data_IF_024818841793
#
_entry.id   IF_024818841793
#
_cell.length_a   1.000
_cell.length_b   1.000
_cell.length_c   1.000
_cell.angle_alpha   90.00
_cell.angle_beta   90.00
_cell.angle_gamma   90.00
#
_symmetry.space_group_name_H-M   'P 1'
#
loop_
_entity.id
_entity.type
_entity.pdbx_description
1 polymer ?
#
# COMPACT_ATOMS: atom_id res chain seq x y z
N UNK A 1 18.82 -6.67 -4.13
CA UNK A 1 19.07 -5.24 -4.48
C UNK A 1 20.36 -5.24 -3.53
N UNK A 2 19.77 -5.17 -2.55
CA UNK A 2 20.97 -4.67 -1.03
C UNK A 2 22.41 -5.07 -1.14
N UNK A 3 22.29 -6.70 -1.15
CA UNK A 3 23.22 -7.36 -1.46
C UNK A 3 24.56 -7.51 -2.56
N UNK A 4 24.26 -6.76 -3.58
CA UNK A 4 24.30 -6.85 -4.79
C UNK A 4 25.13 -5.64 -5.49
N UNK A 5 26.52 -5.53 -5.28
CA UNK A 5 27.19 -4.36 -5.62
C UNK A 5 27.80 -3.88 -6.50
N UNK A 6 26.82 -4.71 -8.19
CA UNK A 6 26.44 -4.02 -9.08
C UNK A 6 25.54 -3.24 -9.31
N UNK A 7 24.50 -3.03 -8.14
CA UNK A 7 23.50 -1.80 -7.59
C UNK A 7 23.99 -0.40 -6.74
N UNK A 8 24.13 0.13 -7.84
CA UNK A 8 24.83 1.36 -6.62
C UNK A 8 23.37 1.98 -6.16
N UNK A 9 22.45 2.31 -6.76
CA UNK A 9 21.19 2.98 -5.79
C UNK A 9 20.19 2.16 -6.82
N UNK A 10 18.38 2.72 -6.04
CA UNK A 10 17.41 2.96 -6.86
C UNK A 10 16.69 4.25 -6.67
N UNK A 11 16.30 4.21 -8.11
CA UNK A 11 15.66 5.82 -8.35
C UNK A 11 14.30 5.38 -8.68
N UNK A 12 13.76 5.75 -7.55
CA UNK A 12 11.98 6.08 -8.03
C UNK A 12 11.26 7.31 -8.80
N UNK A 13 10.76 6.56 -10.03
CA UNK A 13 9.83 7.32 -10.77
C UNK A 13 8.38 6.56 -10.57
N UNK A 14 7.46 7.16 -9.58
CA UNK A 14 6.22 6.81 -9.74
C UNK A 14 5.60 7.34 -11.01
N UNK A 15 4.45 6.63 -11.13
CA UNK A 15 3.69 7.22 -12.53
C UNK A 15 2.23 7.12 -11.46
N UNK A 16 1.78 6.01 -11.59
CA UNK A 16 0.61 5.37 -11.02
C UNK A 16 0.63 4.42 -9.99
N UNK A 17 0.22 4.69 -8.77
CA UNK A 17 0.17 3.90 -8.10
C UNK A 17 -1.42 3.75 -7.62
N UNK A 18 -1.83 2.50 -7.72
CA UNK A 18 -3.18 1.59 -7.35
C UNK A 18 -2.86 0.86 -6.51
N UNK A 19 -2.79 0.94 -4.97
CA UNK A 19 -2.65 0.56 -3.94
C UNK A 19 -2.90 0.94 -2.66
N UNK A 20 -3.07 -0.17 -1.19
CA UNK A 20 -3.61 -0.07 -0.38
C UNK A 20 -2.33 0.87 0.60
N UNK A 21 -2.69 1.69 1.47
CA UNK A 21 -1.21 2.29 2.48
C UNK A 21 -0.64 1.50 3.59
N UNK A 22 -1.45 -0.17 3.76
CA UNK A 22 -0.58 -0.91 4.24
C UNK A 22 0.56 -1.48 3.43
N UNK A 23 0.64 -1.74 1.67
CA UNK A 23 1.51 -2.35 1.03
C UNK A 23 2.23 -1.63 0.89
N UNK A 24 1.91 0.06 0.72
CA UNK A 24 3.02 1.44 0.42
C UNK A 24 4.28 1.21 1.70
N UNK A 25 3.65 0.96 2.97
CA UNK A 25 4.19 0.74 4.19
C UNK A 25 5.19 -0.48 3.92
N UNK A 26 4.89 -1.72 3.44
CA UNK A 26 5.84 -2.61 3.16
C UNK A 26 6.73 -2.17 2.20
N UNK A 27 6.15 -1.45 1.07
CA UNK A 27 7.30 -0.96 -0.02
C UNK A 27 8.23 -0.60 0.56
N UNK A 28 8.13 0.90 1.87
CA UNK A 28 8.74 1.77 2.11
C UNK A 28 9.81 1.15 3.07
N UNK A 29 9.28 0.45 3.83
CA UNK A 29 10.12 -0.52 4.75
C UNK A 29 11.15 -1.09 4.27
N UNK A 30 10.99 -1.84 3.19
CA UNK A 30 11.61 -2.63 2.35
C UNK A 30 12.85 -1.32 2.00
N UNK A 31 12.41 -0.40 1.31
CA UNK A 31 13.31 0.58 0.69
C UNK A 31 14.30 1.38 2.01
N UNK A 32 13.55 1.55 3.25
CA UNK A 32 14.86 2.07 4.30
C UNK A 32 15.70 0.86 4.66
N UNK A 33 15.22 -0.51 4.64
CA UNK A 33 16.05 -1.63 4.81
C UNK A 33 17.18 -1.54 3.65
N UNK A 34 17.01 -0.72 2.15
CA UNK A 34 17.58 -1.11 1.34
C UNK A 34 18.95 0.01 1.83
N UNK A 35 18.29 1.50 2.32
CA UNK A 35 18.89 2.17 2.96
C UNK A 35 20.65 1.83 3.57
N UNK A 36 20.22 0.97 4.48
CA UNK A 36 21.46 0.31 5.56
C UNK A 36 22.35 0.20 4.77
N UNK A 37 22.24 -0.41 3.38
CA UNK A 37 23.73 -0.67 2.24
C UNK A 37 24.45 0.38 1.98
N UNK A 38 23.89 1.22 2.55
CA UNK A 38 24.79 3.11 2.10
C UNK A 38 24.66 3.35 0.65
N UNK A 39 23.61 2.78 -0.10
CA UNK A 39 23.29 3.25 -1.47
C UNK A 39 22.64 3.65 -1.62
N UNK A 40 22.22 4.99 -2.34
CA UNK A 40 21.53 6.02 -3.29
C UNK A 40 19.94 5.48 -2.92
N UNK A 41 18.90 6.09 -2.52
CA UNK A 41 17.76 6.11 -3.40
C UNK A 41 17.21 8.07 -3.37
N UNK A 42 16.68 7.69 -4.84
CA UNK A 42 16.55 9.18 -5.42
C UNK A 42 15.14 9.34 -5.71
N UNK A 43 14.33 9.77 -5.61
CA UNK A 43 12.55 10.15 -6.16
C UNK A 43 12.47 11.00 -7.04
N UNK A 44 12.11 10.86 -8.37
CA UNK A 44 11.40 11.85 -9.37
C UNK A 44 10.56 11.66 -9.91
N UNK A 45 9.61 12.68 -9.81
CA UNK A 45 8.29 12.80 -10.25
C UNK A 45 7.95 14.21 -11.13
N UNK A 46 6.83 14.32 -12.01
CA UNK A 46 5.82 15.59 -12.71
C UNK A 46 5.36 15.97 -11.48
N UNK A 47 4.59 14.82 -10.81
CA UNK A 47 3.32 14.86 -9.95
C UNK A 47 3.67 14.12 -8.69
N UNK A 48 3.49 14.51 -7.95
CA UNK A 48 3.36 13.38 -6.66
C UNK A 48 2.45 13.24 -5.60
N UNK A 49 1.11 12.32 -6.33
CA UNK A 49 -0.04 11.94 -4.94
C UNK A 49 0.19 11.35 -3.81
N UNK A 50 -0.38 11.79 -2.62
CA UNK A 50 -0.17 11.45 -1.31
C UNK A 50 0.53 10.38 -1.13
N UNK A 51 0.20 9.28 -1.78
CA UNK A 51 0.99 7.77 -1.37
C UNK A 51 2.38 8.05 -2.40
N UNK A 52 2.43 8.27 -3.13
CA UNK A 52 3.17 8.50 -4.40
C UNK A 52 4.46 9.39 -3.25
N UNK A 53 4.19 10.61 -2.88
CA UNK A 53 5.11 11.25 -1.72
C UNK A 53 5.84 10.38 -0.49
N UNK A 54 4.31 9.89 -0.11
CA UNK A 54 4.76 8.71 0.81
C UNK A 54 5.58 7.60 0.98
N UNK A 55 6.14 7.28 -0.34
CA UNK A 55 7.06 6.00 -0.19
C UNK A 55 8.24 6.78 -0.65
N UNK A 56 7.99 8.05 -2.11
CA UNK A 56 9.65 9.14 -2.73
C UNK A 56 9.95 9.38 -1.01
N UNK A 57 9.26 9.99 0.10
CA UNK A 57 9.90 10.70 1.30
C UNK A 57 11.04 10.08 2.00
N UNK A 58 11.05 8.34 1.90
CA UNK A 58 12.32 7.55 2.21
C UNK A 58 13.70 7.80 1.37
N UNK A 59 13.49 8.56 0.25
CA UNK A 59 14.90 8.79 -0.14
C UNK A 59 15.23 9.61 0.14
N UNK A 60 16.80 10.18 0.01
CA UNK A 60 18.08 10.31 0.28
C UNK A 60 17.95 11.63 -0.53
N UNK A 61 16.95 12.09 -1.55
CA UNK A 61 16.48 13.40 -2.40
C UNK A 61 15.10 13.04 -3.22
N UNK A 62 14.66 13.73 -2.74
CA UNK A 62 13.30 13.99 -3.34
C UNK A 62 13.24 15.03 -4.32
N UNK A 63 13.08 14.88 -5.68
CA UNK A 63 13.15 15.35 -6.61
C UNK A 63 11.91 16.00 -7.46
N UNK A 64 11.16 17.54 -7.70
CA UNK A 64 10.23 17.41 -8.56
C UNK A 64 10.85 18.02 -9.71
N UNK A 65 9.69 18.13 -11.19
CA UNK A 65 9.51 19.07 -11.84
C UNK A 65 9.42 20.55 -11.81
N UNK A 66 10.03 21.71 -12.25
CA UNK A 66 9.32 22.76 -12.00
C UNK A 66 8.61 23.33 -12.30
N UNK A 67 7.13 22.39 -12.74
CA UNK A 67 6.06 22.89 -13.00
C UNK A 67 4.96 21.41 -12.74
N UNK A 68 5.88 20.71 -11.74
CA UNK A 68 5.07 19.31 -10.87
C UNK A 68 4.52 20.36 -9.40
N UNK A 69 3.86 18.77 -8.71
CA UNK A 69 2.82 19.30 -7.64
C UNK A 69 3.27 18.02 -6.55
N UNK A 70 2.84 18.22 -5.36
CA UNK A 70 2.41 17.49 -4.58
C UNK A 70 1.35 17.53 -3.85
N UNK A 71 0.06 16.49 -4.22
CA UNK A 71 -1.03 16.49 -3.38
C UNK A 71 -1.11 15.80 -2.32
N UNK A 72 -1.00 16.95 -0.96
CA UNK A 72 -0.81 16.43 0.33
C UNK A 72 -1.92 17.24 0.77
N UNK A 73 -3.25 16.68 1.35
CA UNK A 73 -4.09 16.78 1.44
C UNK A 73 -5.12 15.72 3.06
N UNK A 74 -4.31 15.04 3.18
CA UNK A 74 -4.90 14.22 3.74
C UNK A 74 -5.85 13.39 3.87
N UNK A 75 -6.96 12.44 4.57
CA UNK A 75 -7.71 11.67 4.24
C UNK A 75 -8.93 11.85 4.84
N UNK A 76 -10.28 11.60 3.73
CA UNK A 76 -11.68 11.97 3.76
C UNK A 76 -12.66 10.42 3.38
N UNK A 77 -13.64 10.30 4.04
CA UNK A 77 -14.71 9.74 3.61
C UNK A 77 -16.10 9.87 3.20
N UNK A 78 -16.72 9.81 2.07
CA UNK A 78 -18.00 10.78 1.54
C UNK A 78 -18.65 9.81 1.81
N UNK A 79 -19.74 9.12 2.37
CA UNK A 79 -20.44 8.09 2.49
C UNK A 79 -21.95 8.44 1.33
N UNK A 80 -22.73 7.87 0.46
CA UNK A 80 -23.58 8.60 -0.28
C UNK A 80 -24.61 7.60 0.80
N UNK A 81 -26.02 8.12 0.79
CA UNK A 81 -27.12 7.38 1.79
C UNK A 81 -27.98 7.39 0.50
N UNK A 82 -29.01 6.62 0.32
CA UNK A 82 -29.85 6.17 -0.77
C UNK A 82 -31.92 6.66 -0.36
N UNK A 83 -31.50 6.36 1.32
CA UNK A 83 -32.65 6.08 1.82
C UNK A 83 -33.98 7.37 1.06
N UNK A 84 -33.73 8.49 1.40
CA UNK A 84 -34.89 9.03 0.92
C UNK A 84 -35.04 9.05 -0.76
N UNK A 85 -34.05 8.40 -1.71
CA UNK A 85 -34.44 8.20 -3.00
C UNK A 85 -35.50 6.37 -2.88
N UNK A 86 -34.80 5.84 -2.08
CA UNK A 86 -35.69 4.64 -2.09
C UNK A 86 -36.82 4.96 -1.38
N UNK A 87 -37.72 5.53 -0.38
CA UNK A 87 -38.73 5.87 -0.15
C UNK A 87 -39.45 6.57 -1.11
N UNK A 88 -38.74 7.55 -2.13
CA UNK A 88 -39.60 7.70 -2.78
C UNK A 88 -39.98 6.99 -4.19
N UNK A 89 -39.07 5.92 -4.84
CA UNK A 89 -39.43 4.66 -5.27
C UNK A 89 -40.92 3.52 -4.66
N UNK A 90 -40.86 3.77 -3.13
CA UNK A 90 -41.68 3.39 -2.51
C UNK A 90 -41.47 1.95 -2.35
N UNK A 91 -39.59 2.18 -2.25
CA UNK A 91 -38.99 0.73 -2.02
C UNK A 91 -38.58 0.59 -0.38
N UNK A 92 -39.02 -0.54 0.71
CA UNK A 92 -38.99 -0.62 1.52
C UNK A 92 -37.39 -1.41 1.76
N UNK A 93 -36.65 -1.53 2.49
CA UNK A 93 -35.55 -1.98 2.56
C UNK A 93 -35.23 -2.63 4.16
N UNK A 94 -35.65 -3.90 3.95
CA UNK A 94 -35.47 -5.02 5.43
C UNK A 94 -33.85 -5.12 5.33
N UNK A 95 -33.60 -4.99 6.89
CA UNK A 95 -31.88 -5.25 6.96
C UNK A 95 -32.10 -5.99 8.70
N UNK A 96 -31.37 -7.21 8.05
CA UNK A 96 -31.03 -8.08 9.22
C UNK A 96 -29.39 -7.80 9.53
N UNK A 97 -29.21 -7.02 10.75
CA UNK A 97 -27.60 -7.31 11.42
C UNK A 97 -27.54 -7.40 12.97
N UNK A 98 -26.23 -7.92 12.82
CA UNK A 98 -25.90 -7.97 14.66
C UNK A 98 -24.66 -7.20 14.44
N UNK A 99 -24.28 -6.29 15.69
CA UNK A 99 -23.53 -5.35 16.06
C UNK A 99 -23.69 -4.03 15.77
N UNK A 100 -23.10 -3.39 16.52
CA UNK A 100 -23.09 -2.07 16.28
C UNK A 100 -22.72 -1.00 15.02
N UNK A 101 -21.44 -1.77 14.99
CA UNK A 101 -20.56 -1.23 13.94
C UNK A 101 -20.56 -2.13 12.60
N UNK A 102 -21.83 -2.94 12.40
CA UNK A 102 -21.98 -2.97 11.14
C UNK A 102 -22.70 -2.04 10.75
N UNK A 103 -22.00 -1.09 9.65
CA UNK A 103 -22.16 -0.02 9.12
C UNK A 103 -22.40 -0.43 7.41
N UNK A 104 -22.22 -1.70 6.96
CA UNK A 104 -22.46 -1.51 5.06
C UNK A 104 -23.86 -1.00 4.69
N UNK A 105 -25.09 -1.46 5.98
CA UNK A 105 -26.13 -1.28 5.39
C UNK A 105 -27.33 -0.02 5.88
N UNK A 106 -26.42 0.79 6.54
CA UNK A 106 -26.82 2.53 6.73
C UNK A 106 -27.15 3.04 5.06
N UNK A 107 -26.50 3.12 4.37
CA UNK A 107 -26.89 4.09 3.02
C UNK A 107 -28.60 3.70 2.67
N UNK A 108 -28.63 2.36 3.00
CA UNK A 108 -29.79 2.11 2.21
C UNK A 108 -31.29 2.63 3.18
N UNK A 109 -30.85 2.42 4.52
CA UNK A 109 -31.49 2.94 5.63
C UNK A 109 -31.74 4.43 6.93
N UNK A 110 -30.47 5.03 6.47
CA UNK A 110 -30.13 6.14 7.20
C UNK A 110 -29.98 7.75 5.73
N UNK A 111 -30.03 8.72 6.66
CA UNK A 111 -29.75 9.77 6.04
C UNK A 111 -28.65 10.54 6.24
N UNK A 112 -28.03 9.96 7.29
CA UNK A 112 -26.60 10.35 7.45
C UNK A 112 -25.77 9.45 8.48
N UNK A 113 -24.42 9.20 8.64
CA UNK A 113 -23.48 8.25 9.34
C UNK A 113 -24.12 8.31 11.14
N UNK A 114 -24.45 7.00 11.48
CA UNK A 114 -24.60 6.98 12.59
C UNK A 114 -23.45 7.28 13.87
N UNK A 115 -23.58 7.45 14.53
CA UNK A 115 -22.69 7.63 15.64
C UNK A 115 -21.32 6.78 16.13
N UNK A 116 -21.89 5.83 16.08
CA UNK A 116 -20.89 4.52 16.01
C UNK A 116 -20.19 4.11 14.43
N UNK A 117 -20.80 4.41 13.39
CA UNK A 117 -20.21 4.36 11.98
C UNK A 117 -18.86 5.55 11.82
N UNK A 118 -19.22 6.41 12.32
CA UNK A 118 -19.04 7.83 12.30
C UNK A 118 -17.24 7.78 13.43
N UNK A 119 -17.24 7.38 14.88
CA UNK A 119 -16.46 6.88 15.26
C UNK A 119 -15.58 5.88 14.41
N UNK A 120 -15.86 4.30 14.08
CA UNK A 120 -15.19 3.38 13.45
C UNK A 120 -14.45 4.41 11.91
N UNK A 121 -15.05 4.99 11.19
CA UNK A 121 -14.44 5.66 10.44
C UNK A 121 -13.63 7.01 10.57
N UNK A 122 -13.37 7.50 11.61
CA UNK A 122 -13.25 8.48 12.05
C UNK A 122 -11.54 8.05 12.50
N UNK A 123 -11.86 6.57 13.61
CA UNK A 123 -10.31 6.02 14.12
C UNK A 123 -9.88 5.84 13.18
N UNK A 124 -10.17 4.68 12.05
CA UNK A 124 -10.09 4.19 10.91
C UNK A 124 -9.07 5.07 10.00
N UNK A 125 -9.49 6.27 10.08
CA UNK A 125 -9.05 7.35 8.79
C UNK A 125 -7.48 7.95 9.65
N UNK A 126 -7.87 8.18 10.80
CA UNK A 126 -6.63 8.83 11.65
C UNK A 126 -5.50 8.12 12.11
N UNK A 127 -5.57 7.14 11.84
CA UNK A 127 -4.71 5.89 12.63
C UNK A 127 -3.90 5.83 10.92
N UNK A 128 -4.49 5.42 9.93
CA UNK A 128 -3.50 5.70 8.44
C UNK A 128 -2.91 6.95 8.63
N UNK A 129 -3.42 8.15 8.57
CA UNK A 129 -2.91 9.50 8.64
C UNK A 129 -2.05 9.78 9.70
N UNK A 130 -1.75 9.51 11.01
CA UNK A 130 -1.19 9.70 11.93
C UNK A 130 0.13 8.79 11.49
N UNK A 131 -0.06 7.09 10.78
CA UNK A 131 0.81 6.58 10.50
C UNK A 131 1.89 7.23 9.18
N UNK A 132 0.81 7.64 8.49
CA UNK A 132 1.88 8.68 7.20
C UNK A 132 2.43 10.06 8.01
N UNK A 133 2.03 10.61 8.49
CA UNK A 133 2.85 11.49 9.09
C UNK A 133 3.95 11.56 9.90
N UNK A 134 4.09 10.44 10.76
CA UNK A 134 5.13 9.43 12.24
C UNK A 134 6.07 9.57 10.45
N UNK A 135 5.91 8.56 9.34
CA UNK A 135 7.09 8.21 9.05
C UNK A 135 7.46 9.24 7.70
N UNK A 136 6.87 10.50 7.86
CA UNK A 136 7.23 11.16 6.76
C UNK A 136 7.83 12.55 7.93
N UNK A 137 7.52 13.02 8.57
CA UNK A 137 8.14 13.65 9.66
C UNK A 137 9.44 12.71 9.81
N UNK A 138 9.99 11.92 10.57
CA UNK A 138 11.09 11.16 10.57
C UNK A 138 11.88 11.54 9.21
N UNK A 139 11.67 11.14 7.96
CA UNK A 139 12.12 10.95 7.04
C UNK A 139 12.72 12.06 6.18
N UNK A 140 11.89 13.07 6.14
CA UNK A 140 12.03 14.72 6.00
C UNK A 140 12.15 15.96 6.70
N UNK A 141 12.65 15.33 8.04
CA UNK A 141 12.46 16.02 9.32
C UNK A 141 12.22 17.26 9.54
N UNK A 142 10.40 17.20 9.40
CA UNK A 142 9.65 18.01 9.35
C UNK A 142 8.30 18.14 10.64
N UNK A 143 7.95 18.86 11.53
CA UNK A 143 6.86 18.28 12.34
C UNK A 143 5.60 17.70 11.70
N UNK A 144 5.00 17.25 12.76
CA UNK A 144 3.12 16.41 12.17
C UNK A 144 3.10 17.88 11.97
N UNK A 145 2.94 18.77 13.05
CA UNK A 145 2.11 19.92 13.08
C UNK A 145 1.94 20.55 11.81
N UNK A 146 3.44 20.71 11.24
CA UNK A 146 3.55 21.56 9.83
C UNK A 146 3.42 20.52 8.52
N UNK A 147 3.37 19.11 8.46
CA UNK A 147 3.06 18.46 7.85
C UNK A 147 1.15 18.45 8.09
N UNK A 148 0.49 18.93 8.68
CA UNK A 148 -1.37 19.16 8.98
C UNK A 148 -1.12 20.44 8.37
N UNK A 149 -0.25 21.24 9.05
CA UNK A 149 -0.71 22.64 8.19
C UNK A 149 -0.60 22.64 7.05
N UNK A 150 0.19 22.02 6.13
CA UNK A 150 0.24 21.35 4.63
C UNK A 150 -0.90 21.17 4.49
N UNK A 151 -1.36 20.27 5.07
CA UNK A 151 -2.50 19.43 4.70
C UNK A 151 -3.57 20.43 4.43
N UNK A 152 -3.71 21.00 5.22
CA UNK A 152 -4.76 22.87 4.74
C UNK A 152 -4.33 23.43 4.02
N UNK A 153 -3.80 23.38 3.47
CA UNK A 153 -2.89 24.88 2.72
C UNK A 153 -2.90 24.46 0.48
N UNK A 154 -4.20 23.85 0.68
CA UNK A 154 -3.95 23.72 -0.60
C UNK A 154 -2.89 23.27 -1.32
N UNK A 155 -1.46 22.36 -1.04
CA UNK A 155 -0.40 22.33 -1.64
C UNK A 155 -0.03 21.75 -3.13
N UNK A 156 -1.51 21.39 -3.89
CA UNK A 156 -1.42 21.22 -5.17
C UNK A 156 -1.15 22.62 -6.19
N UNK A 157 -1.70 23.43 -5.52
CA UNK A 157 -1.34 24.73 -6.08
C UNK A 157 -0.23 25.92 -5.77
N UNK A 158 0.72 24.79 -5.18
CA UNK A 158 2.00 25.65 -4.71
C UNK A 158 2.75 25.48 -5.99
N UNK A 159 4.08 26.91 -6.06
CA UNK A 159 4.91 26.98 -7.03
C UNK A 159 6.17 25.62 -6.25
N UNK A 160 6.74 24.69 -7.51
CA UNK A 160 7.65 24.02 -7.41
C UNK A 160 8.91 24.18 -5.97
N UNK A 161 9.19 25.57 -5.85
CA UNK A 161 10.10 26.02 -4.83
C UNK A 161 9.92 26.14 -3.32
N UNK A 162 8.56 26.25 -3.44
CA UNK A 162 7.24 26.35 -1.80
C UNK A 162 7.97 25.25 -1.44
N UNK A 163 7.82 23.71 -2.34
CA UNK A 163 8.01 22.58 -1.50
C UNK A 163 9.32 22.28 -0.97
N UNK A 164 10.43 23.11 -1.52
CA UNK A 164 11.94 23.42 -0.67
C UNK A 164 11.95 23.79 0.54
N UNK A 165 11.31 25.42 0.75
CA UNK A 165 10.79 25.86 1.73
C UNK A 165 10.33 25.20 2.61
N UNK A 166 9.47 24.36 2.11
CA UNK A 166 8.52 23.54 3.52
C UNK A 166 8.99 22.01 3.61
N UNK A 167 10.66 21.76 2.85
CA UNK A 167 11.21 20.72 3.13
C UNK A 167 11.04 19.39 2.63
N UNK A 168 9.49 19.40 1.94
CA UNK A 168 9.12 18.05 1.08
C UNK A 168 9.94 18.15 0.11
N UNK A 169 10.29 18.39 -0.71
CA UNK A 169 11.96 18.24 -1.67
C UNK A 169 13.16 18.72 -1.30
N UNK A 170 14.01 18.14 -2.14
CA UNK A 170 15.49 18.76 -2.03
C UNK A 170 15.81 19.82 -2.91
N UNK A 171 15.13 19.51 -4.14
CA UNK A 171 15.57 20.26 -5.50
C UNK A 171 14.18 20.06 -6.23
N UNK A 172 14.27 21.06 -7.35
CA UNK A 172 13.61 21.02 -8.53
C UNK A 172 14.61 20.99 -9.49
N UNK A 173 14.14 20.01 -10.38
CA UNK A 173 15.36 19.46 -12.05
C UNK A 173 14.09 19.46 -13.13
N UNK A 174 14.11 19.19 -14.16
CA UNK A 174 14.29 19.00 -15.41
C UNK A 174 14.12 17.79 -15.69
N UNK A 175 13.61 16.47 -16.48
CA UNK A 175 13.94 15.55 -16.71
C UNK A 175 14.92 15.12 -17.21
N UNK A 176 15.92 15.87 -18.09
CA UNK A 176 17.09 15.95 -18.50
C UNK A 176 18.00 16.19 -17.76
N UNK A 177 18.27 17.31 -16.75
CA UNK A 177 18.78 17.58 -15.30
C UNK A 177 18.68 16.33 -14.68
N UNK A 178 17.86 15.93 -14.39
CA UNK A 178 17.44 14.45 -13.21
C UNK A 178 18.25 13.28 -14.09
N UNK A 179 18.17 13.32 -15.41
CA UNK A 179 19.52 12.22 -15.92
C UNK A 179 21.17 12.59 -16.18
N UNK A 180 21.09 13.73 -16.08
CA UNK A 180 22.81 13.94 -15.67
C UNK A 180 23.14 13.51 -13.80
N UNK A 181 21.89 14.15 -13.24
CA UNK A 181 22.21 13.65 -11.81
C UNK A 181 22.55 12.37 -11.09
N UNK A 182 21.74 11.31 -11.88
CA UNK A 182 21.74 9.93 -11.98
C UNK A 182 23.08 9.41 -12.27
N UNK A 183 23.38 10.23 -13.85
CA UNK A 183 25.04 10.03 -14.40
C UNK A 183 26.15 10.07 -13.20
N UNK A 184 25.85 11.42 -12.72
CA UNK A 184 26.87 11.73 -11.46
C UNK A 184 26.80 11.19 -10.85
N UNK A 185 25.90 10.81 -10.09
CA UNK A 185 25.47 9.68 -8.74
C UNK A 185 26.44 8.21 -9.28
N UNK A 186 26.20 7.63 -10.64
CA UNK A 186 26.79 6.43 -10.93
C UNK A 186 28.13 6.11 -11.38
N UNK A 187 28.83 7.67 -11.46
CA UNK A 187 29.78 7.65 -12.33
C UNK A 187 30.24 7.46 -13.63
N UNK A 188 29.06 7.72 -14.54
CA UNK A 188 28.84 7.43 -15.96
C UNK A 188 28.95 8.86 -16.51
N UNK A 189 29.77 9.23 -17.94
CA UNK A 189 30.00 10.07 -18.71
C UNK A 189 28.74 10.63 -19.18
N UNK A 190 28.94 11.68 -19.50
CA UNK A 190 27.57 12.35 -19.97
C UNK A 190 27.16 11.62 -21.59
N UNK A 191 27.97 11.16 -22.31
CA UNK A 191 27.86 10.53 -23.76
C UNK A 191 27.08 8.75 -23.45
N UNK A 192 27.40 8.63 -22.31
CA UNK A 192 26.79 7.07 -22.06
C UNK A 192 25.13 6.93 -21.56
N UNK A 193 25.09 6.09 -21.40
CA UNK A 193 23.55 5.68 -21.53
C UNK A 193 23.60 5.52 -20.06
N UNK A 194 22.57 5.45 -18.85
CA UNK A 194 22.39 4.79 -17.89
C UNK A 194 21.98 3.39 -17.87
N UNK A 195 22.76 2.65 -17.09
CA UNK A 195 22.30 0.84 -17.00
C UNK A 195 21.43 1.01 -16.13
N UNK A 196 19.76 0.63 -16.22
CA UNK A 196 19.02 0.58 -15.90
C UNK A 196 18.25 -0.83 -15.24
N UNK A 197 17.88 -1.64 -14.46
CA UNK A 197 17.15 -2.49 -14.26
C UNK A 197 16.08 -2.33 -14.00
N UNK A 198 14.43 -2.44 -14.40
CA UNK A 198 13.33 -2.27 -14.28
C UNK A 198 13.21 -3.20 -12.79
N UNK A 199 11.84 -3.35 -12.42
CA UNK A 199 11.69 -4.61 -10.97
C UNK A 199 11.36 -5.88 -11.46
N UNK A 200 10.62 -5.90 -12.65
CA UNK A 200 10.39 -7.35 -13.24
C UNK A 200 11.77 -7.76 -13.40
N UNK A 201 12.84 -7.09 -13.98
CA UNK A 201 13.96 -7.64 -14.40
C UNK A 201 14.61 -8.64 -12.89
N UNK A 202 14.51 -7.90 -11.80
CA UNK A 202 14.52 -8.79 -10.29
C UNK A 202 13.91 -10.09 -10.31
N UNK A 203 12.84 -9.97 -10.35
CA UNK A 203 12.30 -11.29 -10.36
C UNK A 203 12.66 -12.80 -10.72
N UNK A 204 13.88 -12.46 -11.74
CA UNK A 204 14.47 -13.69 -12.21
C UNK A 204 15.88 -13.58 -11.45
N UNK A 205 16.55 -12.48 -10.79
CA UNK A 205 18.16 -12.86 -9.53
C UNK A 205 18.08 -13.85 -9.27
N UNK A 206 18.56 -14.53 -9.17
CA UNK A 206 18.82 -15.65 -7.99
C UNK A 206 19.62 -15.37 -6.70
N UNK A 207 18.60 -15.70 -5.61
CA UNK A 207 18.73 -15.01 -4.21
C UNK A 207 19.81 -15.55 -4.15
N UNK A 208 20.52 -14.81 -3.77
CA UNK A 208 21.55 -15.79 -2.49
C UNK A 208 21.69 -16.04 -0.95
N UNK A 209 20.01 -16.64 -0.74
CA UNK A 209 20.22 -16.93 0.41
C UNK A 209 20.65 -18.65 0.41
N UNK A 210 21.01 -18.92 1.49
CA UNK A 210 21.90 -20.18 1.87
C UNK A 210 20.60 -21.07 1.51
N UNK A 211 20.51 -22.48 0.76
CA UNK A 211 19.65 -22.78 0.87
C UNK A 211 19.68 -24.21 2.46
N UNK A 212 18.10 -24.13 2.91
CA UNK A 212 18.12 -24.46 4.46
C UNK A 212 17.83 -26.31 4.15
N UNK A 213 19.29 -27.39 4.40
CA UNK A 213 19.15 -28.29 3.77
C UNK A 213 18.36 -29.04 5.17
N UNK A 214 17.35 -28.16 5.50
CA UNK A 214 16.93 -29.23 6.89
C UNK A 214 15.58 -30.35 6.61
N UNK A 215 15.13 -29.78 5.12
CA UNK A 215 14.03 -30.13 4.47
C UNK A 215 12.86 -29.50 5.11
N UNK A 216 12.71 -28.70 6.07
CA UNK A 216 11.55 -28.08 6.75
C UNK A 216 11.40 -26.98 6.04
N UNK A 217 9.79 -26.95 6.73
CA UNK A 217 9.20 -25.86 5.28
C UNK A 217 8.04 -25.05 6.26
N UNK A 218 8.16 -24.12 5.60
CA UNK A 218 6.96 -22.85 6.54
C UNK A 218 6.51 -22.37 5.35
N UNK A 219 5.30 -22.92 5.24
CA UNK A 219 4.27 -22.62 4.16
C UNK A 219 3.30 -21.16 4.24
N UNK A 220 3.62 -20.58 3.24
CA UNK A 220 2.82 -18.83 3.34
C UNK A 220 1.32 -19.35 2.23
N UNK A 221 0.07 -19.22 2.84
CA UNK A 221 -1.00 -19.48 2.04
C UNK A 221 -1.61 -18.33 2.52
N UNK A 222 -1.51 -17.48 1.08
CA UNK A 222 -2.44 -16.52 0.56
C UNK A 222 -4.08 -16.53 0.15
N UNK A 223 -4.94 -15.90 1.28
CA UNK A 223 -6.28 -16.13 1.03
C UNK A 223 -6.80 -14.30 0.82
N UNK A 224 -6.97 -14.28 -0.85
CA UNK A 224 -7.75 -12.88 -1.09
C UNK A 224 -8.81 -13.03 -1.45
N UNK A 225 -9.78 -12.09 -1.67
CA UNK A 225 -11.40 -11.91 -2.18
C UNK A 225 -11.97 -12.02 -1.00
N UNK A 226 -13.53 -12.32 -1.70
CA UNK A 226 -14.24 -12.57 -0.97
C UNK A 226 -14.46 -14.17 -0.73
N UNK A 227 -15.04 -14.33 0.74
CA UNK A 227 -14.91 -15.70 1.30
C UNK A 227 -16.47 -16.64 0.55
N UNK A 228 -16.22 -17.43 -0.45
CA UNK A 228 -17.36 -18.48 -0.86
C UNK A 228 -17.06 -19.74 -0.69
N UNK A 229 -18.59 -20.45 -0.78
CA UNK A 229 -18.05 -21.88 -0.26
C UNK A 229 -17.69 -22.94 -1.20
N UNK A 230 -17.74 -22.27 -2.61
CA UNK A 230 -16.76 -22.82 -4.00
C UNK A 230 -16.64 -21.72 -4.81
N UNK A 231 -15.90 -21.43 -5.46
CA UNK A 231 -15.32 -20.85 -6.82
C UNK A 231 -16.32 -21.41 -7.43
N UNK A 232 -16.80 -20.57 -8.48
CA UNK A 232 -17.13 -20.64 -10.03
C UNK A 232 -15.65 -21.11 -11.33
N UNK A 233 -15.91 -22.18 -11.56
CA UNK A 233 -14.59 -22.31 -12.71
C UNK A 233 -14.29 -20.90 -13.27
N UNK A 234 -15.20 -20.09 -13.46
CA UNK A 234 -15.17 -18.95 -14.67
C UNK A 234 -15.49 -17.67 -13.83
N UNK A 235 -14.72 -17.73 -12.65
CA UNK A 235 -14.30 -16.37 -11.89
C UNK A 235 -13.30 -15.65 -12.15
N UNK A 236 -13.23 -14.86 -12.84
CA UNK A 236 -12.14 -13.57 -13.20
C UNK A 236 -11.54 -13.16 -11.70
N UNK A 237 -12.14 -12.79 -10.93
CA UNK A 237 -11.92 -12.15 -9.39
C UNK A 237 -11.13 -13.45 -8.48
N UNK A 238 -10.08 -12.78 -7.84
CA UNK A 238 -9.61 -13.15 -7.12
C UNK A 238 -10.31 -13.83 -5.56
N UNK A 239 -10.70 -14.70 -5.32
CA UNK A 239 -11.93 -15.13 -4.15
C UNK A 239 -10.86 -16.40 -3.64
N UNK A 240 -11.72 -16.76 -2.33
CA UNK A 240 -11.04 -17.80 -1.59
C UNK A 240 -12.33 -18.75 -1.71
N UNK A 241 -12.06 -19.57 -2.29
CA UNK A 241 -12.92 -21.06 -2.54
C UNK A 241 -12.45 -21.80 -1.05
N UNK A 242 -13.84 -22.00 0.01
CA UNK A 242 -13.43 -22.51 1.35
C UNK A 242 -13.53 -23.83 1.43
N UNK A 243 -14.39 -24.79 0.05
CA UNK A 243 -13.57 -25.78 -0.45
C UNK A 243 -11.87 -26.06 -0.45
N UNK A 244 -11.90 -25.36 -1.36
CA UNK A 244 -10.18 -25.39 -2.08
C UNK A 244 -9.38 -25.14 -0.61
N UNK A 245 -9.58 -23.93 -0.01
CA UNK A 245 -8.69 -23.25 1.03
C UNK A 245 -8.87 -24.92 1.89
N UNK A 246 -10.10 -25.05 2.24
CA UNK A 246 -10.04 -26.55 3.49
C UNK A 246 -9.28 -27.77 3.11
N UNK A 247 -9.30 -28.06 1.88
CA UNK A 247 -8.36 -29.29 1.30
C UNK A 247 -7.10 -28.96 1.48
N UNK A 248 -6.35 -27.41 0.86
CA UNK A 248 -5.14 -27.33 1.26
C UNK A 248 -4.73 -26.95 2.63
N UNK A 249 -5.49 -26.31 3.54
CA UNK A 249 -4.97 -26.48 4.91
C UNK A 249 -4.54 -27.66 5.77
N UNK A 250 -5.96 -28.73 5.37
CA UNK A 250 -5.37 -30.10 5.59
C UNK A 250 -4.53 -30.79 5.07
N UNK A 251 -3.79 -30.66 3.61
CA UNK A 251 -2.58 -31.34 3.03
C UNK A 251 -1.68 -30.71 3.72
N UNK A 252 -1.43 -29.21 3.88
CA UNK A 252 -0.45 -28.77 4.46
C UNK A 252 0.08 -29.41 6.35
N UNK A 253 -0.84 -29.49 6.45
CA UNK A 253 -0.87 -30.34 8.58
C UNK A 253 -0.73 -31.79 7.82
N UNK A 254 -1.12 -32.51 6.96
CA UNK A 254 -0.50 -33.55 6.89
C UNK A 254 0.69 -33.60 6.28
N UNK A 255 1.50 -32.69 5.73
CA UNK A 255 3.10 -33.02 5.41
C UNK A 255 3.81 -32.94 6.73
N UNK A 256 4.52 -34.03 6.75
CA UNK A 256 5.59 -34.04 7.90
C UNK A 256 6.67 -32.59 7.58
N UNK A 257 6.96 -32.13 6.51
CA UNK A 257 7.92 -31.24 6.43
C UNK A 257 7.37 -30.02 6.76
N UNK A 258 5.99 -30.03 6.40
CA UNK A 258 5.72 -28.28 6.95
C UNK A 258 5.46 -27.95 8.53
N UNK A 259 6.53 -27.22 8.99
CA UNK A 259 6.36 -27.44 10.52
C UNK A 259 5.61 -25.44 11.01
N UNK A 260 5.23 -24.76 9.87
CA UNK A 260 4.67 -23.83 10.15
C UNK A 260 3.50 -23.65 9.22
N UNK A 261 2.61 -23.06 9.24
CA UNK A 261 1.94 -21.96 8.01
C UNK A 261 1.36 -20.87 8.69
N UNK A 262 1.82 -19.49 7.75
CA UNK A 262 1.50 -18.54 7.69
C UNK A 262 0.24 -18.15 7.06
N UNK A 263 -1.09 -17.63 7.57
CA UNK A 263 -2.11 -17.34 6.99
C UNK A 263 -2.25 -16.02 6.65
N UNK A 264 -2.68 -15.33 5.33
CA UNK A 264 -2.31 -14.19 5.34
C UNK A 264 -3.38 -14.18 4.58
N UNK A 265 -4.54 -13.45 5.17
CA UNK A 265 -5.98 -13.13 5.42
C UNK A 265 -6.03 -11.54 4.21
N UNK A 266 -6.49 -11.28 3.21
CA UNK A 266 -7.03 -10.26 2.76
C UNK A 266 -8.39 -10.24 2.10
N UNK A 267 -9.28 -10.16 2.99
CA UNK A 267 -10.82 -10.09 2.42
C UNK A 267 -12.15 -9.25 3.11
N UNK A 268 -12.85 -8.90 2.26
CA UNK A 268 -13.86 -8.32 3.01
C UNK A 268 -14.72 -9.10 3.93
N UNK A 269 -14.95 -10.52 3.89
CA UNK A 269 -15.65 -11.23 4.54
C UNK A 269 -16.02 -12.16 3.27
N UNK A 270 -17.26 -12.84 3.68
CA UNK A 270 -18.24 -13.65 3.04
C UNK A 270 -18.70 -14.89 3.28
N UNK A 271 -19.17 -16.07 2.90
CA UNK A 271 -19.57 -17.10 3.14
C UNK A 271 -19.71 -17.14 4.92
N UNK A 272 -20.05 -17.11 5.80
CA UNK A 272 -20.06 -18.09 7.33
C UNK A 272 -20.25 -19.21 7.41
N UNK A 273 -20.52 -20.32 6.70
CA UNK A 273 -20.17 -21.47 6.42
C UNK A 273 -19.14 -21.28 6.02
N UNK A 274 -18.51 -21.16 4.88
CA UNK A 274 -17.05 -21.39 4.35
C UNK A 274 -16.11 -21.15 5.41
N UNK A 275 -16.18 -20.07 5.75
CA UNK A 275 -15.43 -19.18 7.15
C UNK A 275 -15.28 -20.68 8.60
N UNK A 276 -16.19 -20.88 8.57
CA UNK A 276 -16.53 -21.49 9.64
C UNK A 276 -15.71 -22.84 9.31
N UNK A 277 -15.53 -23.48 8.19
CA UNK A 277 -15.04 -24.75 7.67
C UNK A 277 -13.64 -24.55 7.57
N UNK A 278 -12.87 -23.32 7.26
CA UNK A 278 -11.43 -22.73 7.09
C UNK A 278 -11.45 -22.91 8.56
N UNK A 279 -12.13 -22.25 9.25
CA UNK A 279 -11.21 -22.27 10.80
C UNK A 279 -11.52 -23.64 11.60
N UNK A 280 -12.26 -24.51 11.44
CA UNK A 280 -11.99 -25.39 11.64
C UNK A 280 -11.06 -26.48 11.05
N UNK A 281 -10.63 -26.30 10.28
CA UNK A 281 -9.11 -26.54 9.68
C UNK A 281 -8.03 -26.03 10.85
N UNK A 282 -7.97 -24.91 10.91
CA UNK A 282 -7.09 -23.63 11.46
C UNK A 282 -6.67 -24.41 13.17
N UNK A 283 -7.59 -25.01 13.39
CA UNK A 283 -7.68 -25.23 14.96
C UNK A 283 -7.73 -26.38 15.26
N UNK A 284 -7.08 -26.95 14.27
CA UNK A 284 -6.97 -28.96 14.48
C UNK A 284 -5.37 -28.94 14.27
#
# INVERSE_FOLDING_TARGET
>A
AKENDKIKGIYIQPSYLATSFASLEEIRNALQDFKESGKFIVAYADQYTQGMYYLASVADKVIINPQGNISWHGLASQPVFFKDLLDKLGIDVQVFKVGTYKSAVEPFIATEMSPANREQVTVFLNSIWNQLLDDVSVSRNISKDSLNAYADQCMDLCQAEEYIKCGLTDSVLYKDEMIAYLKQLTGRKEDQSLNSLFLEDMINVKKNVPKDKSGNVVAVYYASGEILDAASSNSTEEVIDGQKMTRDLRRLRDDNNVKAVVLRVNSPGGSAYASEQIWREVVR
#
